data_IF_314939967579
#
_entry.id   IF_314939967579
#
_cell.length_a   1.000
_cell.length_b   1.000
_cell.length_c   1.000
_cell.angle_alpha   90.00
_cell.angle_beta   90.00
_cell.angle_gamma   90.00
#
_symmetry.space_group_name_H-M   'P 1'
#
loop_
_entity.id
_entity.type
_entity.pdbx_description
1 polymer ?
#
# COMPACT_ATOMS: atom_id res chain seq x y z
N UNK A 1 -10.49 5.95 80.67
CA UNK A 1 -11.77 6.99 81.33
C UNK A 1 -12.10 7.97 79.96
N UNK A 2 -13.32 7.97 80.32
CA UNK A 2 -13.78 9.01 79.39
C UNK A 2 -14.14 9.19 77.59
N UNK A 3 -15.26 8.69 77.21
CA UNK A 3 -15.45 8.76 75.86
C UNK A 3 -16.02 10.41 75.41
N UNK A 4 -15.36 10.78 74.72
CA UNK A 4 -15.92 11.78 73.37
C UNK A 4 -16.69 11.61 72.41
N UNK A 5 -18.00 11.25 71.88
CA UNK A 5 -18.90 11.37 71.11
C UNK A 5 -18.96 13.26 70.47
N UNK A 6 -18.76 12.67 69.27
CA UNK A 6 -19.55 14.42 68.18
C UNK A 6 -19.77 14.24 66.78
N UNK A 7 -20.73 14.27 66.64
CA UNK A 7 -21.64 13.94 65.32
C UNK A 7 -21.04 14.40 64.48
N UNK A 8 -22.52 13.58 63.45
CA UNK A 8 -22.26 13.29 62.34
C UNK A 8 -23.47 14.29 61.38
N UNK A 9 -23.11 15.17 60.94
CA UNK A 9 -24.02 15.82 60.00
C UNK A 9 -23.59 15.60 58.80
N UNK A 10 -25.14 14.77 58.42
CA UNK A 10 -25.29 14.95 56.83
C UNK A 10 -25.82 16.03 56.59
N UNK A 11 -24.39 15.91 54.88
CA UNK A 11 -25.02 16.84 53.96
C UNK A 11 -25.57 16.39 52.93
N UNK A 12 -27.12 16.44 52.59
CA UNK A 12 -27.47 15.71 51.12
C UNK A 12 -27.48 16.69 50.34
N UNK A 13 -26.05 16.38 49.11
CA UNK A 13 -25.99 16.86 47.90
C UNK A 13 -26.87 16.39 47.03
N UNK A 14 -27.59 17.40 46.29
CA UNK A 14 -28.99 17.18 45.18
C UNK A 14 -28.13 17.18 44.26
N UNK A 15 -27.64 15.90 43.57
CA UNK A 15 -27.17 15.86 42.04
C UNK A 15 -28.42 16.16 40.95
N UNK A 16 -28.29 17.38 40.57
CA UNK A 16 -29.05 17.86 39.55
C UNK A 16 -28.67 17.37 38.03
N UNK A 17 -29.61 16.47 37.42
CA UNK A 17 -29.60 15.65 36.40
C UNK A 17 -29.73 16.55 35.21
N UNK A 18 -28.91 16.92 34.63
CA UNK A 18 -29.72 17.90 33.88
C UNK A 18 -29.59 16.57 32.17
N UNK A 19 -30.81 16.42 32.05
CA UNK A 19 -31.19 15.88 30.48
C UNK A 19 -30.64 16.62 29.44
N UNK A 20 -29.70 16.70 28.59
CA UNK A 20 -29.04 16.88 27.24
C UNK A 20 -30.13 16.30 26.15
N UNK A 21 -31.24 16.91 26.11
CA UNK A 21 -31.87 16.25 24.80
C UNK A 21 -30.91 16.35 23.77
N UNK A 22 -30.49 15.50 23.23
CA UNK A 22 -30.26 15.52 21.66
C UNK A 22 -30.90 14.89 21.03
N UNK A 23 -30.52 15.77 19.84
CA UNK A 23 -32.17 15.48 18.32
C UNK A 23 -31.65 14.52 17.82
N UNK A 24 -32.36 13.20 17.89
CA UNK A 24 -32.13 11.88 17.21
C UNK A 24 -31.69 12.09 15.81
N UNK A 25 -30.21 11.14 15.41
CA UNK A 25 -30.38 11.38 13.58
C UNK A 25 -31.62 11.34 12.80
N UNK A 26 -31.99 11.43 11.86
CA UNK A 26 -32.97 11.53 10.79
C UNK A 26 -32.34 10.76 10.21
N UNK A 27 -32.86 9.43 10.53
CA UNK A 27 -32.72 8.23 8.90
C UNK A 27 -33.13 8.57 7.61
N UNK A 28 -32.37 8.65 7.06
CA UNK A 28 -32.57 8.96 5.47
C UNK A 28 -33.63 8.21 5.07
N UNK A 29 -35.16 9.01 4.34
CA UNK A 29 -36.05 8.17 3.86
C UNK A 29 -35.45 7.34 2.82
N UNK A 30 -35.36 6.58 2.34
CA UNK A 30 -35.47 5.57 1.47
C UNK A 30 -36.64 5.69 0.42
N UNK A 31 -36.02 6.40 -0.62
CA UNK A 31 -37.01 6.63 -1.48
C UNK A 31 -37.24 4.98 -2.81
N UNK A 32 -38.60 4.68 -2.88
CA UNK A 32 -38.89 3.40 -3.28
C UNK A 32 -38.25 3.76 -5.19
N UNK A 33 -38.28 2.29 -5.21
CA UNK A 33 -37.57 2.31 -7.06
C UNK A 33 -38.72 2.94 -7.44
N UNK A 34 -38.39 4.00 -8.59
CA UNK A 34 -39.32 4.03 -9.38
C UNK A 34 -39.77 3.08 -10.53
N UNK A 35 -40.91 2.88 -11.48
CA UNK A 35 -40.95 2.08 -12.35
C UNK A 35 -40.25 1.70 -13.58
N UNK A 36 -39.84 0.76 -14.05
CA UNK A 36 -39.36 0.68 -14.93
C UNK A 36 -39.38 1.28 -16.44
N UNK A 37 -38.46 2.20 -16.76
CA UNK A 37 -38.52 2.98 -18.70
C UNK A 37 -38.52 2.08 -19.17
N UNK A 38 -39.72 1.60 -20.07
CA UNK A 38 -39.23 0.88 -21.32
C UNK A 38 -38.12 1.87 -22.25
N UNK A 39 -37.66 0.92 -22.91
CA UNK A 39 -36.80 1.20 -23.77
C UNK A 39 -36.77 2.22 -25.04
N UNK A 40 -36.05 3.21 -25.23
CA UNK A 40 -35.52 3.98 -26.05
C UNK A 40 -34.14 4.07 -26.69
N UNK A 41 -34.01 3.56 -28.07
CA UNK A 41 -32.42 3.77 -28.40
C UNK A 41 -32.30 4.66 -28.77
N UNK A 42 -31.34 5.60 -28.37
CA UNK A 42 -30.71 7.07 -29.17
C UNK A 42 -29.27 6.81 -28.98
N UNK A 43 -28.52 7.12 -29.89
CA UNK A 43 -27.13 6.41 -29.84
C UNK A 43 -26.20 7.99 -28.86
N UNK A 44 -25.61 7.40 -28.37
CA UNK A 44 -24.86 8.21 -26.95
C UNK A 44 -23.48 8.41 -27.79
N UNK A 45 -23.52 9.58 -27.73
CA UNK A 45 -22.96 10.73 -27.76
C UNK A 45 -21.93 10.71 -26.50
N UNK A 46 -21.19 9.74 -26.86
CA UNK A 46 -19.90 9.70 -25.51
C UNK A 46 -19.28 11.39 -25.67
N UNK A 47 -19.98 12.24 -24.35
CA UNK A 47 -19.88 13.30 -23.88
C UNK A 47 -18.68 12.84 -22.69
N UNK A 48 -17.17 12.89 -23.40
CA UNK A 48 -15.73 12.89 -22.36
C UNK A 48 -15.57 14.14 -22.22
N UNK A 49 -15.99 14.36 -20.99
CA UNK A 49 -15.11 15.20 -20.13
C UNK A 49 -13.26 15.60 -19.85
N UNK A 50 -12.87 14.97 -21.38
CA UNK A 50 -11.81 15.23 -21.52
C UNK A 50 -11.30 17.32 -21.60
N UNK A 51 -11.21 17.71 -20.52
CA UNK A 51 -10.70 19.23 -20.27
C UNK A 51 -9.50 18.50 -20.96
N UNK A 52 -8.79 18.73 -22.10
CA UNK A 52 -7.79 18.83 -22.34
C UNK A 52 -6.44 19.72 -21.52
N UNK A 53 -5.69 18.79 -20.56
CA UNK A 53 -4.91 19.07 -19.70
C UNK A 53 -3.72 19.64 -20.93
N UNK A 54 -3.46 21.12 -21.06
CA UNK A 54 -2.61 21.56 -21.60
C UNK A 54 -1.36 20.84 -20.82
N UNK A 55 -0.18 19.85 -22.56
CA UNK A 55 0.64 19.11 -22.18
C UNK A 55 1.66 20.19 -20.88
N UNK A 56 2.13 19.35 -19.85
CA UNK A 56 2.90 19.71 -19.13
C UNK A 56 3.74 20.21 -19.76
N UNK A 57 4.66 22.06 -19.20
CA UNK A 57 6.18 21.95 -19.81
C UNK A 57 6.97 20.69 -19.82
N UNK A 58 8.21 21.00 -20.18
CA UNK A 58 9.27 19.64 -20.11
C UNK A 58 9.74 19.79 -18.94
N UNK A 59 9.70 18.59 -18.11
CA UNK A 59 10.09 18.41 -16.84
C UNK A 59 11.87 19.37 -16.77
N UNK A 60 12.37 20.19 -15.28
CA UNK A 60 13.13 20.45 -15.59
C UNK A 60 14.03 19.27 -14.32
N UNK A 61 15.55 19.70 -14.37
CA UNK A 61 16.52 18.86 -13.32
C UNK A 61 15.60 18.74 -12.03
N UNK A 62 16.44 17.65 -11.60
CA UNK A 62 16.06 17.51 -10.01
C UNK A 62 16.28 17.96 -9.04
N UNK A 63 15.55 18.86 -8.24
CA UNK A 63 16.63 19.40 -7.36
C UNK A 63 17.13 18.40 -6.26
N UNK A 64 18.49 19.35 -5.49
CA UNK A 64 19.25 19.19 -4.54
C UNK A 64 19.02 19.60 -3.48
N UNK A 65 19.02 19.05 -1.60
CA UNK A 65 19.31 19.09 -0.59
C UNK A 65 20.29 19.90 -0.26
N UNK A 66 20.47 20.34 0.77
CA UNK A 66 21.47 21.16 1.20
C UNK A 66 22.96 20.87 1.16
N UNK A 67 22.96 19.68 1.05
CA UNK A 67 24.43 18.71 1.82
C UNK A 67 24.58 17.80 0.24
N UNK A 68 23.93 18.63 -1.44
CA UNK A 68 24.09 18.59 -2.40
C UNK A 68 23.30 16.77 -3.04
N UNK A 69 22.70 16.23 -2.17
CA UNK A 69 22.40 15.14 -2.85
C UNK A 69 20.57 15.54 -3.57
N UNK A 70 20.66 14.23 -4.20
CA UNK A 70 19.15 14.69 -5.09
C UNK A 70 17.90 14.50 -4.35
N UNK A 71 16.94 15.48 -3.95
CA UNK A 71 16.28 15.86 -3.58
C UNK A 71 14.95 15.36 -3.97
N UNK A 72 13.96 14.04 -3.36
CA UNK A 72 13.52 13.23 -3.38
C UNK A 72 12.24 13.29 -3.05
N UNK A 73 12.04 14.46 -1.63
CA UNK A 73 11.12 15.01 -1.31
C UNK A 73 9.51 15.05 -2.22
N UNK A 74 8.44 14.97 -2.14
CA UNK A 74 7.15 15.46 -2.35
C UNK A 74 6.15 14.18 -2.35
N UNK A 75 5.18 14.55 -3.54
CA UNK A 75 3.87 13.28 -3.48
C UNK A 75 4.44 12.67 -4.88
N UNK A 76 4.72 11.77 -4.36
CA UNK A 76 4.60 10.27 -5.63
C UNK A 76 3.63 9.15 -6.15
N UNK A 77 3.52 8.26 -7.39
CA UNK A 77 2.75 7.34 -7.72
C UNK A 77 3.86 6.63 -8.66
N UNK A 78 2.57 5.37 -8.33
CA UNK A 78 3.61 3.84 -9.09
C UNK A 78 2.38 3.42 -10.40
N UNK A 79 1.69 4.48 -10.92
CA UNK A 79 0.54 4.31 -11.87
C UNK A 79 0.94 3.49 -13.02
N UNK A 80 2.15 4.01 -13.09
CA UNK A 80 2.89 2.89 -14.61
C UNK A 80 3.93 2.05 -14.36
N UNK A 81 3.10 0.96 -13.36
CA UNK A 81 3.59 -0.39 -12.75
C UNK A 81 3.68 -2.18 -13.70
N UNK A 82 3.00 -1.22 -14.99
CA UNK A 82 2.45 -2.58 -15.64
C UNK A 82 1.77 -3.37 -15.35
N UNK A 83 0.84 -2.98 -14.01
CA UNK A 83 -0.40 -3.58 -13.81
C UNK A 83 0.48 -4.40 -12.28
N UNK A 84 1.45 -4.20 -11.86
CA UNK A 84 2.05 -5.15 -10.99
C UNK A 84 1.38 -5.71 -9.49
N UNK A 85 0.62 -4.05 -8.99
CA UNK A 85 -0.64 -4.34 -7.75
C UNK A 85 -0.91 -5.59 -8.10
N UNK A 86 -2.09 -6.13 -9.35
CA UNK A 86 -2.92 -6.68 -9.53
C UNK A 86 -1.91 -8.04 -9.87
N UNK A 87 -0.85 -8.50 -10.67
CA UNK A 87 0.39 -9.36 -10.54
C UNK A 87 1.46 -8.99 -10.96
N UNK A 88 2.23 -9.10 -10.44
CA UNK A 88 3.42 -8.48 -10.47
C UNK A 88 4.41 -9.04 -11.39
N UNK A 89 3.98 -10.77 -12.41
CA UNK A 89 4.35 -10.85 -13.07
C UNK A 89 3.88 -10.79 -14.21
N UNK A 90 4.14 -11.29 -15.76
CA UNK A 90 3.64 -10.77 -16.53
C UNK A 90 2.23 -11.52 -17.00
N UNK A 91 1.27 -11.10 -17.27
CA UNK A 91 -0.32 -11.60 -16.75
C UNK A 91 -0.79 -11.37 -18.23
N UNK A 92 -0.75 -11.71 -19.38
CA UNK A 92 -1.37 -11.91 -20.56
C UNK A 92 -3.09 -11.95 -21.13
N UNK A 93 -3.65 -12.47 -19.95
CA UNK A 93 -4.59 -12.92 -19.91
C UNK A 93 -5.64 -12.24 -18.77
N UNK A 94 -6.88 -11.18 -18.89
CA UNK A 94 -7.65 -10.73 -17.99
C UNK A 94 -8.56 -11.84 -17.29
N UNK A 95 -8.89 -11.74 -16.20
CA UNK A 95 -9.10 -12.19 -15.17
C UNK A 95 -10.34 -11.33 -14.07
N UNK A 96 -11.26 -12.03 -13.64
CA UNK A 96 -12.26 -11.44 -12.68
C UNK A 96 -11.43 -10.63 -11.89
N UNK A 97 -11.53 -8.73 -11.81
CA UNK A 97 -10.65 -8.10 -10.94
C UNK A 97 -9.28 -8.10 -11.78
N UNK A 98 -8.75 -8.91 -12.21
CA UNK A 98 -7.17 -8.87 -12.78
C UNK A 98 -7.15 -8.19 -13.92
N UNK A 99 -6.77 -6.96 -14.52
CA UNK A 99 -6.89 -6.33 -15.75
C UNK A 99 -6.09 -7.41 -16.69
N UNK A 100 -5.51 -7.57 -17.93
CA UNK A 100 -4.26 -7.71 -18.38
C UNK A 100 -2.72 -6.46 -18.28
N UNK A 101 -1.90 -7.30 -17.73
CA UNK A 101 -0.81 -6.29 -17.87
C UNK A 101 0.48 -7.14 -18.22
N UNK A 102 1.62 -6.36 -18.63
CA UNK A 102 3.15 -6.42 -18.77
C UNK A 102 3.77 -7.15 -17.57
N UNK A 103 3.05 -6.98 -16.08
CA UNK A 103 4.08 -7.23 -15.12
C UNK A 103 5.00 -6.15 -14.87
N UNK A 104 6.30 -6.17 -13.28
CA UNK A 104 7.06 -5.28 -13.38
C UNK A 104 8.36 -6.23 -13.59
N UNK A 105 7.94 -7.26 -13.71
CA UNK A 105 9.32 -8.11 -13.77
C UNK A 105 10.25 -7.88 -15.02
N UNK A 106 11.81 -7.75 -14.71
CA UNK A 106 12.16 -7.20 -15.57
C UNK A 106 13.82 -8.27 -16.17
N UNK A 107 13.82 -8.82 -14.63
CA UNK A 107 15.07 -9.78 -14.41
C UNK A 107 14.01 -11.01 -13.54
N UNK A 108 14.17 -12.15 -13.95
CA UNK A 108 14.25 -12.97 -15.48
C UNK A 108 13.22 -12.18 -16.76
N UNK A 109 14.31 -12.06 -17.88
CA UNK A 109 13.55 -11.68 -18.84
C UNK A 109 12.12 -12.15 -19.83
N UNK A 110 11.65 -13.34 -18.98
CA UNK A 110 9.99 -13.70 -19.13
C UNK A 110 9.11 -13.35 -18.87
N UNK A 111 9.83 -12.62 -17.29
CA UNK A 111 8.96 -11.91 -16.46
C UNK A 111 7.91 -13.05 -15.64
N UNK A 112 8.96 -13.48 -15.42
CA UNK A 112 7.82 -14.62 -14.29
C UNK A 112 8.84 -14.55 -13.19
N UNK A 113 8.34 -14.69 -11.95
CA UNK A 113 8.94 -15.01 -10.46
C UNK A 113 9.90 -16.60 -10.65
N UNK A 114 11.12 -16.41 -9.88
CA UNK A 114 12.13 -17.68 -10.46
C UNK A 114 11.63 -18.37 -9.12
N UNK A 115 10.49 -19.09 -8.97
CA UNK A 115 10.06 -20.02 -7.85
C UNK A 115 10.92 -21.48 -7.83
N UNK A 116 11.17 -21.96 -6.18
CA UNK A 116 11.24 -23.14 -5.87
C UNK A 116 10.01 -23.97 -6.19
N UNK A 117 10.25 -25.36 -6.20
CA UNK A 117 8.65 -25.82 -6.82
C UNK A 117 7.62 -25.66 -5.48
N UNK A 118 8.10 -25.47 -4.41
CA UNK A 118 7.41 -25.80 -3.14
C UNK A 118 6.39 -23.88 -2.91
N UNK A 119 7.37 -23.34 -3.50
CA UNK A 119 6.74 -21.46 -3.01
C UNK A 119 5.56 -21.85 -4.54
N UNK A 120 6.48 -22.07 -5.75
CA UNK A 120 5.43 -22.16 -6.60
C UNK A 120 3.88 -22.88 -6.58
N UNK A 121 4.14 -23.93 -5.88
CA UNK A 121 3.02 -24.12 -5.65
C UNK A 121 2.10 -24.01 -4.47
N UNK A 122 2.64 -23.28 -3.08
CA UNK A 122 2.02 -22.25 -2.75
C UNK A 122 1.37 -20.67 -3.11
N UNK A 123 1.87 -20.68 -3.97
CA UNK A 123 1.32 -19.18 -5.06
C UNK A 123 0.39 -19.81 -6.10
N UNK A 124 0.46 -20.76 -6.52
CA UNK A 124 -0.79 -21.57 -7.87
C UNK A 124 -1.94 -21.62 -6.48
N UNK A 125 -1.96 -22.06 -4.82
CA UNK A 125 -2.83 -22.53 -4.09
C UNK A 125 -3.54 -21.07 -3.77
N UNK A 126 -2.89 -20.46 -3.34
CA UNK A 126 -3.32 -19.04 -3.05
C UNK A 126 -4.10 -18.30 -4.12
N UNK A 127 -3.83 -18.36 -5.73
CA UNK A 127 -4.68 -17.89 -6.70
C UNK A 127 -5.64 -19.09 -6.81
N UNK A 128 -5.75 -19.89 -6.85
CA UNK A 128 -6.81 -21.06 -7.03
C UNK A 128 -8.37 -21.25 -6.16
N UNK A 129 -7.50 -20.88 -4.78
CA UNK A 129 -8.24 -21.28 -3.74
C UNK A 129 -8.33 -20.17 -2.40
N UNK A 130 -7.73 -19.30 -2.14
CA UNK A 130 -6.93 -18.38 -1.34
C UNK A 130 -7.02 -17.21 -1.68
N UNK A 131 -7.65 -16.71 -2.29
CA UNK A 131 -7.94 -15.25 -2.75
C UNK A 131 -8.17 -13.84 -1.53
N UNK A 132 -9.40 -14.58 -1.37
CA UNK A 132 -10.28 -14.15 0.12
C UNK A 132 -9.12 -13.91 1.08
N UNK A 133 -7.70 -14.71 1.52
CA UNK A 133 -6.88 -14.73 2.43
C UNK A 133 -5.44 -13.54 2.09
N UNK A 134 -6.33 -12.96 0.71
CA UNK A 134 -5.29 -12.00 1.06
C UNK A 134 -4.94 -10.64 2.01
N UNK A 135 -3.84 -10.36 2.24
CA UNK A 135 -3.95 -9.91 3.52
C UNK A 135 -4.02 -8.16 3.74
N UNK A 136 -4.07 -7.88 2.84
CA UNK A 136 -4.87 -6.34 2.58
C UNK A 136 -6.13 -6.42 2.45
N UNK A 137 -6.60 -7.39 2.15
CA UNK A 137 -8.46 -7.53 2.56
C UNK A 137 -8.51 -8.00 4.02
N UNK A 138 -8.12 -7.87 4.71
CA UNK A 138 -8.02 -8.22 5.87
C UNK A 138 -7.20 -6.68 6.89
N UNK A 139 -6.62 -5.76 6.21
CA UNK A 139 -6.51 -4.60 6.83
C UNK A 139 -4.65 -4.61 7.39
N UNK A 140 -4.20 -5.89 6.67
CA UNK A 140 -2.21 -5.57 6.99
C UNK A 140 -1.63 -5.15 6.16
N UNK A 141 -0.88 -4.42 6.57
CA UNK A 141 0.34 -3.61 5.47
C UNK A 141 0.72 -4.70 4.31
N UNK A 142 0.88 -3.65 3.26
CA UNK A 142 1.19 -4.25 1.52
C UNK A 142 2.92 -5.07 2.21
N UNK A 143 3.68 -4.55 2.79
CA UNK A 143 5.06 -4.90 3.21
C UNK A 143 5.68 -4.68 1.83
N UNK A 144 7.14 -5.01 2.04
CA UNK A 144 8.05 -4.45 0.95
C UNK A 144 7.80 -5.97 -0.47
N UNK A 145 8.11 -5.69 -1.94
CA UNK A 145 8.23 -4.60 -2.55
C UNK A 145 6.44 -3.92 -2.70
N UNK A 146 5.59 -5.21 -2.36
CA UNK A 146 4.24 -4.58 -2.76
C UNK A 146 4.00 -3.06 -2.41
N UNK A 147 4.27 -2.57 -1.12
CA UNK A 147 3.73 -1.15 -0.84
C UNK A 147 4.46 -0.28 -2.23
N UNK A 148 5.59 -0.80 -2.65
CA UNK A 148 5.82 0.36 -3.78
C UNK A 148 4.99 0.73 -4.92
N UNK A 149 4.20 -0.66 -5.52
CA UNK A 149 3.42 -0.45 -6.73
C UNK A 149 2.02 -0.13 -6.38
N UNK A 150 1.40 0.24 -5.22
CA UNK A 150 0.46 0.47 -4.69
C UNK A 150 -0.16 1.64 -5.95
N UNK A 151 -0.96 1.62 -6.26
CA UNK A 151 -1.65 3.09 -7.09
C UNK A 151 -2.25 4.12 -6.44
N UNK A 152 -2.38 4.10 -4.44
CA UNK A 152 -2.42 5.42 -3.80
C UNK A 152 -1.25 5.93 -3.79
N UNK A 153 -1.65 7.42 -3.68
CA UNK A 153 -0.06 7.93 -3.45
C UNK A 153 0.87 7.85 -2.24
N UNK A 154 2.12 8.56 -2.15
CA UNK A 154 2.52 8.62 -1.07
C UNK A 154 3.91 9.75 -0.82
N UNK A 155 3.91 10.10 0.44
CA UNK A 155 4.93 11.29 0.13
C UNK A 155 6.39 11.00 0.88
N UNK A 156 7.15 11.42 0.01
CA UNK A 156 8.66 11.29 0.80
C UNK A 156 9.08 12.74 1.47
N UNK A 157 9.53 12.48 2.51
CA UNK A 157 9.75 13.98 3.40
C UNK A 157 11.61 13.07 3.45
N UNK A 158 12.50 13.97 3.07
CA UNK A 158 14.00 13.71 3.04
C UNK A 158 14.92 14.83 4.47
N UNK A 159 14.43 14.80 5.99
CA UNK A 159 15.12 15.42 6.65
C UNK A 159 16.92 15.16 6.31
N UNK A 160 17.49 15.56 7.10
CA UNK A 160 18.98 15.58 7.16
C UNK A 160 19.12 14.10 7.76
N UNK A 161 20.07 12.86 6.95
CA UNK A 161 20.52 11.47 7.30
C UNK A 161 19.45 10.81 7.45
N UNK A 162 18.29 11.06 6.62
CA UNK A 162 16.84 10.06 6.59
C UNK A 162 16.13 10.19 5.26
N UNK A 163 15.73 9.24 4.89
CA UNK A 163 14.29 8.97 4.11
C UNK A 163 13.33 8.81 4.58
N UNK A 164 11.97 9.62 4.71
CA UNK A 164 10.80 8.75 5.13
C UNK A 164 9.69 8.88 4.32
N UNK A 165 9.05 7.52 3.99
CA UNK A 165 8.31 7.83 3.07
C UNK A 165 6.87 7.23 4.32
N UNK A 166 5.65 8.11 3.44
CA UNK A 166 4.82 8.08 4.16
C UNK A 166 3.50 7.66 3.15
N UNK A 167 2.68 6.15 2.85
CA UNK A 167 1.98 6.13 2.23
C UNK A 167 0.35 6.64 2.89
N UNK A 168 -0.81 6.53 2.11
CA UNK A 168 -2.11 6.78 2.19
C UNK A 168 -2.50 5.35 2.36
N UNK A 169 -2.29 4.48 1.49
CA UNK A 169 -2.50 3.09 1.62
C UNK A 169 -1.55 2.53 3.26
N UNK A 170 -3.55 1.78 3.70
CA UNK A 170 -2.82 1.52 5.16
C UNK A 170 -2.25 2.32 5.91
N UNK A 171 -1.77 3.43 5.56
CA UNK A 171 -0.89 4.26 6.52
C UNK A 171 0.62 4.00 7.15
N UNK A 172 0.85 2.78 6.07
CA UNK A 172 2.26 2.14 6.29
C UNK A 172 3.57 3.71 6.50
N UNK A 173 4.09 3.66 7.11
CA UNK A 173 5.20 4.48 7.32
C UNK A 173 6.39 4.08 7.52
N UNK A 174 7.46 4.44 6.69
CA UNK A 174 8.88 3.49 6.68
C UNK A 174 10.00 4.54 6.68
N UNK A 175 10.63 4.80 7.69
CA UNK A 175 12.01 5.26 8.26
C UNK A 175 13.56 4.95 7.57
N UNK A 176 14.18 5.63 6.92
CA UNK A 176 15.02 4.78 6.31
C UNK A 176 16.50 5.37 6.99
N UNK A 177 16.94 5.31 7.62
CA UNK A 177 18.75 6.15 7.66
C UNK A 177 19.22 6.02 6.59
N UNK A 178 20.16 7.20 5.74
CA UNK A 178 20.59 7.32 4.99
C UNK A 178 22.31 7.45 5.16
N UNK A 179 22.86 7.04 6.27
CA UNK A 179 24.17 7.04 6.49
C UNK A 179 25.19 6.39 6.70
N UNK A 180 24.43 5.31 5.85
CA UNK A 180 25.28 3.87 5.71
C UNK A 180 25.33 3.43 7.23
N UNK A 181 24.52 3.56 7.92
CA UNK A 181 24.79 2.73 9.30
C UNK A 181 24.57 1.16 9.07
N UNK A 182 24.67 0.04 10.18
CA UNK A 182 24.44 -1.15 9.98
C UNK A 182 22.88 -1.89 10.13
N UNK A 183 22.10 -2.71 10.03
CA UNK A 183 20.93 -2.54 10.19
C UNK A 183 21.12 -3.04 11.74
N UNK A 184 20.03 -2.43 12.28
CA UNK A 184 19.80 -2.32 14.42
C UNK A 184 18.91 -3.70 14.56
N UNK A 185 18.24 -4.13 13.93
CA UNK A 185 17.37 -4.94 14.28
C UNK A 185 17.94 -6.34 14.63
N UNK A 186 17.66 -7.09 16.20
CA UNK A 186 18.35 -8.72 16.14
C UNK A 186 17.40 -9.36 14.54
N UNK A 187 17.96 -10.70 14.20
CA UNK A 187 17.97 -11.54 13.27
C UNK A 187 16.45 -12.38 13.36
N UNK A 188 16.15 -12.17 14.63
CA UNK A 188 14.98 -12.59 15.49
C UNK A 188 13.20 -11.83 14.88
N UNK A 189 13.62 -10.27 14.39
CA UNK A 189 12.80 -9.65 14.48
C UNK A 189 11.86 -9.60 13.35
N UNK A 190 10.22 -9.67 12.67
CA UNK A 190 9.97 -9.65 11.71
C UNK A 190 8.49 -8.56 11.63
N UNK A 191 9.39 -7.77 10.80
CA UNK A 191 8.32 -6.41 10.32
C UNK A 191 7.75 -6.39 8.99
N UNK A 192 6.90 -6.11 8.81
CA UNK A 192 5.85 -6.19 7.30
C UNK A 192 6.91 -4.95 6.59
N UNK A 193 7.50 -4.10 7.21
CA UNK A 193 8.31 -2.83 6.20
C UNK A 193 10.14 -3.19 6.16
N UNK A 194 9.97 -4.57 7.41
CA UNK A 194 11.39 -4.42 7.25
C UNK A 194 12.49 -3.59 8.22
N UNK A 195 13.99 -4.14 8.62
CA UNK A 195 14.72 -3.00 8.89
C UNK A 195 15.31 -2.60 7.20
N UNK A 196 15.23 -1.17 7.46
CA UNK A 196 15.81 -0.48 6.07
C UNK A 196 16.97 0.39 6.30
N UNK A 197 18.22 0.12 5.81
CA UNK A 197 19.12 1.35 6.04
C UNK A 197 19.59 2.06 4.57
N UNK A 198 20.01 2.86 4.07
CA UNK A 198 19.95 3.63 2.59
C UNK A 198 21.61 3.97 2.71
N UNK A 199 21.73 4.23 1.71
CA UNK A 199 23.39 5.05 1.21
C UNK A 199 23.25 5.29 -0.09
N UNK A 200 24.11 6.51 -0.41
CA UNK A 200 23.87 6.94 -2.06
C UNK A 200 25.10 6.69 -2.30
N UNK A 201 25.35 6.17 -3.74
CA UNK A 201 25.95 5.79 -4.82
C UNK A 201 25.63 7.21 -6.00
N UNK A 202 26.21 7.67 -5.95
CA UNK A 202 26.07 8.89 -6.79
C UNK A 202 24.89 9.73 -6.49
N UNK A 203 24.50 9.22 -7.98
CA UNK A 203 22.71 10.36 -7.29
C UNK A 203 21.91 9.18 -7.57
N UNK A 204 21.54 7.85 -7.06
CA UNK A 204 21.49 6.69 -6.57
C UNK A 204 21.13 6.67 -5.15
N UNK A 205 19.71 6.74 -4.56
CA UNK A 205 19.92 6.36 -2.92
C UNK A 205 19.72 4.48 -3.33
N UNK A 206 20.26 4.05 -2.93
CA UNK A 206 20.14 2.35 -2.70
C UNK A 206 19.67 1.95 -1.36
N UNK A 207 18.70 1.37 -1.10
CA UNK A 207 18.03 0.78 0.62
C UNK A 207 18.24 -0.65 0.15
N UNK A 208 18.48 -1.30 1.34
CA UNK A 208 19.10 -2.38 2.03
C UNK A 208 18.07 -2.59 3.00
N UNK A 209 17.23 -3.52 2.91
CA UNK A 209 16.03 -4.31 3.41
C UNK A 209 16.21 -5.31 3.73
N UNK A 210 16.20 -5.63 5.11
CA UNK A 210 16.29 -6.98 5.69
C UNK A 210 14.77 -7.03 7.06
N UNK A 211 14.71 -8.88 7.88
CA UNK A 211 13.94 -8.86 8.80
C UNK A 211 12.21 -8.92 8.28
N UNK A 212 11.95 -8.63 6.98
CA UNK A 212 11.01 -8.62 6.52
C UNK A 212 9.96 -10.12 7.25
N UNK A 213 8.75 -10.15 7.43
CA UNK A 213 7.80 -10.91 7.89
C UNK A 213 6.85 -11.95 6.81
N UNK A 214 6.29 -12.92 6.74
CA UNK A 214 6.21 -13.65 5.80
C UNK A 214 4.50 -13.62 5.70
N UNK A 215 3.90 -12.52 6.31
CA UNK A 215 2.43 -12.34 6.41
C UNK A 215 1.69 -11.32 5.09
N UNK A 216 2.83 -11.03 4.26
CA UNK A 216 2.33 -10.34 3.29
C UNK A 216 2.07 -11.01 2.48
N UNK A 217 1.48 -10.94 1.06
CA UNK A 217 1.81 -11.28 -0.62
C UNK A 217 2.23 -10.13 -1.28
N UNK A 218 3.26 -10.24 -2.41
CA UNK A 218 3.70 -9.67 -3.15
C UNK A 218 3.20 -9.18 -4.52
N UNK A 219 1.72 -9.30 -4.54
CA UNK A 219 0.54 -8.87 -5.56
C UNK A 219 -0.60 -9.49 -5.14
N UNK A 220 -1.78 -8.70 -5.77
CA UNK A 220 -2.96 -9.38 -5.22
C UNK A 220 -3.44 -10.80 -5.88
N UNK A 221 -2.62 -11.40 -6.94
CA UNK A 221 -2.42 -12.83 -7.19
C UNK A 221 -2.19 -13.88 -6.27
N UNK A 222 -1.45 -13.63 -5.16
CA UNK A 222 -1.22 -14.97 -4.18
C UNK A 222 0.25 -15.20 -4.12
N UNK A 223 0.99 -14.37 -4.86
CA UNK A 223 2.57 -14.50 -5.10
C UNK A 223 3.05 -14.09 -3.91
N UNK A 224 4.17 -15.01 -3.57
CA UNK A 224 4.32 -15.16 -1.83
C UNK A 224 6.21 -15.26 -2.16
N UNK A 225 7.00 -14.20 -0.21
CA UNK A 225 7.89 -14.71 -0.25
C UNK A 225 8.14 -15.95 0.83
N UNK A 226 8.88 -15.68 1.19
CA UNK A 226 9.72 -15.86 3.11
C UNK A 226 9.94 -14.76 4.06
N UNK A 227 9.97 -15.19 5.18
CA UNK A 227 10.68 -14.38 6.32
C UNK A 227 12.24 -14.13 5.68
N UNK A 228 12.70 -14.95 5.01
CA UNK A 228 14.09 -15.11 4.52
C UNK A 228 14.35 -13.68 3.42
N UNK A 229 13.56 -13.27 3.17
CA UNK A 229 13.61 -11.94 2.30
C UNK A 229 14.45 -10.83 2.23
N UNK A 230 15.35 -10.98 1.26
CA UNK A 230 15.88 -9.50 1.65
C UNK A 230 15.98 -8.95 0.03
N UNK A 231 15.83 -7.30 0.39
CA UNK A 231 15.50 -6.50 -0.88
C UNK A 231 16.25 -5.47 -0.98
N UNK A 232 16.84 -5.57 -2.16
CA UNK A 232 17.71 -4.02 -2.39
C UNK A 232 17.05 -3.12 -3.50
N UNK A 233 16.62 -1.96 -2.99
CA UNK A 233 15.96 -0.93 -3.77
C UNK A 233 17.11 0.06 -4.15
N UNK A 234 16.39 0.94 -5.53
CA UNK A 234 17.07 1.81 -5.84
C UNK A 234 16.76 3.18 -6.70
N UNK A 235 16.55 3.89 -6.17
CA UNK A 235 15.87 5.22 -6.10
C UNK A 235 16.73 6.02 -7.41
N UNK A 236 16.75 6.12 -8.80
CA UNK A 236 17.39 7.05 -9.67
C UNK A 236 16.41 8.30 -9.74
N UNK A 237 16.94 9.62 -9.45
CA UNK A 237 15.82 10.68 -10.10
C UNK A 237 16.37 10.70 -11.49
N UNK A 238 15.51 10.72 -12.29
CA UNK A 238 15.90 11.03 -13.71
C UNK A 238 15.44 12.46 -14.18
N UNK A 239 14.54 13.06 -13.41
CA UNK A 239 14.31 14.50 -14.08
C UNK A 239 13.38 14.63 -12.60
N UNK A 240 12.34 16.73 -12.10
CA UNK A 240 12.14 16.91 -10.93
C UNK A 240 10.62 16.11 -10.98
N UNK A 241 10.37 15.44 -11.90
CA UNK A 241 8.77 14.49 -11.73
C UNK A 241 9.45 12.98 -12.13
N UNK A 242 10.30 12.48 -12.22
CA UNK A 242 10.37 10.84 -12.49
C UNK A 242 11.30 10.47 -11.09
N UNK A 243 11.33 9.69 -10.89
CA UNK A 243 12.63 8.89 -10.06
C UNK A 243 12.32 7.28 -10.87
N UNK A 244 13.16 6.84 -11.33
CA UNK A 244 13.34 4.83 -11.93
C UNK A 244 13.67 4.62 -10.48
N UNK A 245 12.62 3.44 -9.81
CA UNK A 245 12.77 2.85 -8.78
C UNK A 245 13.05 1.52 -9.54
N UNK A 246 13.70 0.91 -9.02
CA UNK A 246 14.32 -1.23 -8.96
C UNK A 246 14.52 -1.48 -7.80
N UNK A 247 13.93 -2.89 -7.54
CA UNK A 247 13.50 -3.12 -6.32
C UNK A 247 14.26 -4.59 -6.98
N UNK A 248 15.34 -5.47 -6.57
CA UNK A 248 15.96 -6.75 -6.60
C UNK A 248 15.47 -7.21 -5.18
N UNK A 249 14.76 -8.54 -5.16
CA UNK A 249 14.20 -9.59 -4.12
C UNK A 249 15.20 -10.73 -4.20
N UNK A 250 15.95 -11.06 -3.49
CA UNK A 250 16.54 -12.31 -2.76
C UNK A 250 15.88 -13.34 -1.93
N UNK A 251 15.50 -13.87 -2.00
CA UNK A 251 14.96 -15.11 -0.58
C UNK A 251 15.27 -16.72 -1.25
N UNK A 252 16.49 -16.80 -0.60
CA UNK A 252 16.98 -18.72 -0.95
C UNK A 252 15.77 -19.71 -0.49
N UNK A 253 14.75 -19.24 0.25
CA UNK A 253 14.05 -20.08 0.70
C UNK A 253 12.57 -20.73 -0.50
N UNK A 254 12.47 -19.20 -0.92
CA UNK A 254 11.20 -19.23 -2.19
C UNK A 254 11.71 -19.13 -3.30
N UNK A 255 12.57 -18.42 -3.84
CA UNK A 255 13.25 -18.42 -5.03
C UNK A 255 14.48 -19.32 -5.36
N UNK A 256 14.30 -19.97 -6.57
CA UNK A 256 16.10 -20.38 -7.04
C UNK A 256 16.98 -19.53 -7.52
N UNK A 257 16.70 -17.98 -7.38
CA UNK A 257 17.57 -16.98 -8.17
C UNK A 257 17.00 -15.83 -7.65
N UNK A 258 17.72 -14.82 -7.29
CA UNK A 258 17.17 -12.91 -7.13
C UNK A 258 16.80 -12.58 -8.65
N UNK A 259 15.73 -11.86 -8.16
CA UNK A 259 14.72 -11.39 -9.23
C UNK A 259 14.58 -9.89 -9.32
N UNK A 260 14.27 -9.26 -10.03
CA UNK A 260 13.86 -7.50 -10.14
C UNK A 260 13.08 -7.17 -10.93
N UNK A 261 12.60 -6.29 -10.01
CA UNK A 261 11.31 -5.55 -10.67
C UNK A 261 11.53 -3.86 -11.09
N UNK A 262 10.87 -3.15 -11.95
CA UNK A 262 11.40 -1.53 -12.50
C UNK A 262 10.57 -1.22 -12.80
N UNK A 263 10.15 0.15 -12.39
CA UNK A 263 9.05 0.78 -12.96
C UNK A 263 9.43 2.58 -12.75
N UNK A 264 8.89 3.19 -13.57
CA UNK A 264 8.82 4.66 -12.72
C UNK A 264 7.83 5.17 -11.85
N UNK A 265 8.61 6.18 -10.61
CA UNK A 265 7.69 6.73 -9.78
C UNK A 265 7.45 8.00 -10.68
N UNK A 266 5.99 8.97 -10.78
CA UNK A 266 6.18 9.83 -11.40
C UNK A 266 5.57 10.72 -9.87
N UNK A 267 6.07 11.98 -10.17
CA UNK A 267 5.59 13.04 -8.99
C UNK A 267 4.25 13.21 -9.16
N UNK A 268 2.98 13.51 -8.14
CA UNK A 268 1.81 14.41 -8.40
C UNK A 268 2.15 15.62 -8.76
N UNK A 269 1.50 16.49 -9.18
CA UNK A 269 1.91 17.79 -9.55
C UNK A 269 0.75 18.38 -9.73
N UNK A 270 -0.99 17.61 -8.50
CA UNK A 270 -1.89 18.31 -8.51
C UNK A 270 -1.48 19.48 -7.37
N UNK A 271 -2.13 20.86 -7.71
CA UNK A 271 -2.12 21.50 -6.76
C UNK A 271 -2.53 21.57 -5.35
N UNK A 272 -2.10 21.44 -4.19
CA UNK A 272 -2.63 21.30 -2.77
C UNK A 272 -2.88 20.31 -2.50
N UNK A 273 -2.02 18.91 -3.48
CA UNK A 273 -2.84 17.68 -3.01
C UNK A 273 -2.06 17.52 -1.51
N UNK A 274 -2.62 16.56 -1.20
CA UNK A 274 -2.18 16.00 0.37
C UNK A 274 -2.73 14.32 0.05
N UNK A 275 -1.91 13.75 1.06
CA UNK A 275 -2.18 12.42 0.95
C UNK A 275 -3.39 11.97 2.53
N UNK A 276 -4.95 11.39 2.18
CA UNK A 276 -5.66 11.11 2.43
C UNK A 276 -5.54 9.96 3.91
N UNK A 277 -6.57 10.37 4.48
CA UNK A 277 -6.80 9.06 5.24
C UNK A 277 -7.28 7.87 4.75
N UNK A 278 -6.72 6.90 5.31
CA UNK A 278 -7.11 5.45 4.55
C UNK A 278 -7.74 4.45 5.93
N UNK A 279 -9.12 4.65 6.02
CA UNK A 279 -9.67 3.83 7.33
C UNK A 279 -10.09 2.56 6.90
N UNK A 280 -9.12 1.36 6.80
CA UNK A 280 -9.18 -0.11 6.05
C UNK A 280 -10.38 -0.59 6.86
N UNK A 281 -10.19 -0.68 8.37
CA UNK A 281 -10.69 -1.37 9.04
C UNK A 281 -12.53 -1.03 9.13
N UNK A 282 -12.81 0.41 8.75
CA UNK A 282 -13.95 1.23 9.42
C UNK A 282 -15.01 0.77 7.98
N UNK A 283 -16.04 -0.36 8.29
CA UNK A 283 -17.12 -0.94 7.36
C UNK A 283 -16.28 -1.46 6.46
N UNK A 284 -15.34 -2.10 6.71
CA UNK A 284 -14.54 -3.33 5.75
C UNK A 284 -15.32 -4.20 5.29
N UNK A 285 -15.92 -4.32 3.89
CA UNK A 285 -16.30 -5.43 3.15
C UNK A 285 -15.75 -6.65 2.28
N UNK A 286 -14.60 -6.11 2.31
CA UNK A 286 -13.74 -6.46 1.32
C UNK A 286 -13.75 -7.72 1.44
N UNK A 287 -13.42 -8.94 2.32
CA UNK A 287 -13.19 -9.98 1.92
C UNK A 287 -14.88 -10.94 1.58
N UNK A 288 -16.15 -10.24 2.28
CA UNK A 288 -17.13 -10.85 2.20
C UNK A 288 -17.62 -10.11 0.27
N UNK A 289 -17.30 -9.22 -0.07
CA UNK A 289 -17.67 -9.13 -1.45
C UNK A 289 -16.59 -10.07 -2.48
N UNK A 290 -15.42 -10.28 -1.44
CA UNK A 290 -14.73 -10.84 -2.55
C UNK A 290 -15.13 -12.64 -2.46
N UNK A 291 -15.78 -13.20 -1.71
CA UNK A 291 -16.32 -14.11 -1.72
C UNK A 291 -17.91 -14.35 -2.66
N UNK A 292 -18.39 -13.36 -2.54
CA UNK A 292 -20.00 -13.03 -3.65
C UNK A 292 -19.38 -13.17 -4.90
N UNK A 293 -18.30 -12.29 -4.67
CA UNK A 293 -17.84 -12.58 -6.59
C UNK A 293 -17.24 -13.87 -7.17
N UNK A 294 -16.83 -14.67 -6.42
CA UNK A 294 -16.48 -15.77 -6.65
C UNK A 294 -17.28 -16.61 -6.65
N UNK A 295 -18.53 -16.15 -6.14
CA UNK A 295 -19.47 -17.08 -6.15
C UNK A 295 -19.21 -18.39 -4.90
N UNK A 296 -18.71 -17.91 -4.37
CA UNK A 296 -18.33 -18.61 -2.93
C UNK A 296 -16.96 -19.79 -3.26
N UNK A 297 -16.13 -19.47 -4.04
CA UNK A 297 -14.91 -20.05 -4.08
C UNK A 297 -13.95 -20.01 -3.57
N UNK A 298 -13.91 -18.66 -3.23
CA UNK A 298 -12.98 -18.12 -2.37
C UNK A 298 -13.54 -18.52 -0.92
N UNK A 299 -12.88 -19.27 -0.30
CA UNK A 299 -13.15 -19.20 0.93
C UNK A 299 -12.41 -18.82 2.26
N UNK A 300 -12.14 -17.42 2.42
CA UNK A 300 -11.47 -16.75 4.07
C UNK A 300 -11.54 -18.01 4.53
N UNK A 301 -10.53 -18.23 5.54
CA UNK A 301 -9.40 -18.87 6.31
C UNK A 301 -9.33 -17.37 7.10
N UNK A 302 -10.35 -17.05 8.10
CA UNK A 302 -10.33 -16.04 8.76
C UNK A 302 -9.02 -16.67 10.11
N UNK A 303 -7.87 -16.41 10.41
CA UNK A 303 -7.23 -17.23 11.17
C UNK A 303 -7.36 -16.63 13.01
#
# INVERSE_FOLDING_TARGET
>A
MRKGFLGMTAGTLAVGTILFLMPAPTVGQDTPPGPPREGGGRGGRGGGFGRGRSPLPPAGPFKRTADGKPDLSGYWNAANNGGAVFEVQKHPVARPGYPPGPGAIVDPPDGLIPYTPEYAKKAKANFDEHLADEPELHCYESGLPNQMYRQFGFQILQPAGYLVMNWEFMHAVRIIPTDNRPHGLPASTRLFEGDSVGRWEGETLVVDTTNLNDRTWLDSAGNVHSDQMHVVERFTPVDERTINYEATMDDPKAYTRPWTVKFPLSRNMQPNYEIMEFACIEGNQDVHHYIEETGGKAKAVIP
#
